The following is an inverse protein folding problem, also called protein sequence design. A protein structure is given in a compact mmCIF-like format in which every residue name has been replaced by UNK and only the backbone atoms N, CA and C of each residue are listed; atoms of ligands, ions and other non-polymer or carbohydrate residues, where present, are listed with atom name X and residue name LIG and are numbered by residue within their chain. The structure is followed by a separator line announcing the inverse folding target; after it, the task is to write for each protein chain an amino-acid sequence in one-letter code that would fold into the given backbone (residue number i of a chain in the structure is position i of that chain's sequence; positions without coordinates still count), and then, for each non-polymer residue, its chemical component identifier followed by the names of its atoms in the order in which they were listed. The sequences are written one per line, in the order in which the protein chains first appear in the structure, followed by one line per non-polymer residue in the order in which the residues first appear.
data_IF_643662218956
#
_entry.id   IF_643662218956
#
_cell.length_a   1.000
_cell.length_b   1.000
_cell.length_c   1.000
_cell.angle_alpha   90.00
_cell.angle_beta   90.00
_cell.angle_gamma   90.00
#
_symmetry.space_group_name_H-M   'P 1'
#
loop_
_entity.id
_entity.type
_entity.pdbx_description
1 polymer ?
#
# COMPACT_ATOMS: atom_id res chain seq x y z
N UNK A 1 -40.36 -8.36 41.71
CA UNK A 1 -40.27 -7.18 39.82
C UNK A 1 -38.59 -7.99 39.83
N UNK A 2 -39.22 -8.55 38.86
CA UNK A 2 -37.48 -8.78 37.71
C UNK A 2 -36.26 -8.16 37.60
N UNK A 3 -34.74 -7.83 38.26
CA UNK A 3 -34.04 -7.47 37.87
C UNK A 3 -33.14 -8.54 37.21
N UNK A 4 -33.14 -8.70 35.74
CA UNK A 4 -31.95 -9.12 35.32
C UNK A 4 -32.03 -9.10 33.83
N UNK A 5 -30.65 -8.94 33.07
CA UNK A 5 -30.89 -8.65 31.76
C UNK A 5 -29.82 -7.90 31.10
N UNK A 6 -28.97 -6.90 31.85
CA UNK A 6 -27.72 -6.36 31.11
C UNK A 6 -26.70 -6.01 31.19
N UNK A 7 -26.18 -7.32 31.19
CA UNK A 7 -25.02 -7.83 31.65
C UNK A 7 -24.50 -8.29 30.48
N UNK A 8 -25.13 -9.11 29.48
CA UNK A 8 -24.10 -10.34 28.37
C UNK A 8 -23.83 -8.75 27.12
N UNK A 9 -24.43 -8.09 27.28
CA UNK A 9 -23.95 -7.52 26.05
C UNK A 9 -23.03 -6.67 25.89
N UNK A 10 -22.38 -6.15 26.82
CA UNK A 10 -21.03 -5.85 27.32
C UNK A 10 -19.98 -6.46 26.94
N UNK A 11 -20.18 -7.46 27.82
CA UNK A 11 -19.14 -8.43 27.53
C UNK A 11 -18.15 -8.79 26.26
N UNK A 12 -19.21 -8.76 25.58
CA UNK A 12 -19.40 -9.81 24.35
C UNK A 12 -18.85 -8.55 22.96
N UNK A 13 -19.30 -7.46 23.42
CA UNK A 13 -18.71 -5.78 22.93
C UNK A 13 -17.18 -6.02 23.16
N UNK A 14 -17.21 -6.28 24.42
CA UNK A 14 -15.15 -5.70 24.92
C UNK A 14 -14.82 -6.85 23.66
N UNK A 15 -14.71 -8.02 23.92
CA UNK A 15 -14.19 -9.53 23.37
C UNK A 15 -13.95 -8.77 21.61
N UNK A 16 -14.53 -9.03 21.48
CA UNK A 16 -15.05 -8.48 19.69
C UNK A 16 -14.20 -7.03 19.76
N UNK A 17 -14.04 -6.00 20.46
CA UNK A 17 -12.85 -4.76 20.74
C UNK A 17 -11.53 -5.25 21.01
N UNK A 18 -11.55 -6.41 22.04
CA UNK A 18 -9.81 -6.90 21.99
C UNK A 18 -9.33 -7.57 20.98
N UNK A 19 -10.69 -8.02 20.35
CA UNK A 19 -10.14 -9.04 18.79
C UNK A 19 -10.09 -8.00 17.75
N UNK A 20 -9.22 -7.11 18.00
CA UNK A 20 -9.15 -5.73 16.79
C UNK A 20 -8.65 -6.50 15.71
N UNK A 21 -9.30 -6.39 14.47
CA UNK A 21 -8.70 -6.79 13.39
C UNK A 21 -7.35 -5.84 13.58
N UNK A 22 -6.19 -6.82 13.91
CA UNK A 22 -4.84 -6.39 13.50
C UNK A 22 -4.37 -6.99 12.18
N UNK A 23 -3.80 -5.53 11.37
CA UNK A 23 -3.13 -5.84 10.31
C UNK A 23 -2.35 -6.37 10.51
N UNK A 24 -1.74 -6.93 10.92
CA UNK A 24 -0.25 -7.69 11.42
C UNK A 24 -1.12 -8.93 11.08
N UNK A 25 -1.73 -9.46 12.28
CA UNK A 25 -2.53 -10.84 12.20
C UNK A 25 -3.38 -11.49 10.96
N UNK A 26 -3.86 -10.41 9.84
CA UNK A 26 -4.34 -10.43 8.67
C UNK A 26 -3.15 -10.59 7.77
N UNK A 27 -1.90 -9.89 7.84
CA UNK A 27 -0.67 -10.26 6.63
C UNK A 27 -0.36 -11.24 7.04
N UNK A 28 0.00 -12.16 8.30
CA UNK A 28 0.14 -13.37 8.66
C UNK A 28 -0.68 -14.52 8.90
N UNK A 29 -1.83 -13.96 8.66
CA UNK A 29 -2.98 -15.24 8.46
C UNK A 29 -3.76 -15.53 6.97
N UNK A 30 -3.53 -14.56 6.51
CA UNK A 30 -4.71 -13.94 5.61
C UNK A 30 -6.36 -13.80 5.62
N UNK A 31 -6.58 -13.39 7.42
CA UNK A 31 -7.95 -13.21 7.87
C UNK A 31 -9.05 -13.81 7.21
N UNK A 32 -10.24 -13.55 6.52
CA UNK A 32 -11.21 -14.41 6.59
C UNK A 32 -11.08 -14.98 5.03
N UNK A 33 -9.43 -14.65 4.67
CA UNK A 33 -9.31 -15.29 3.30
C UNK A 33 -8.66 -16.71 3.44
N UNK A 34 -8.39 -17.05 4.73
CA UNK A 34 -7.75 -18.40 5.49
C UNK A 34 -5.68 -18.30 5.04
N UNK A 35 -5.18 -18.89 5.54
CA UNK A 35 -3.67 -19.28 5.60
C UNK A 35 -3.11 -19.37 4.14
N UNK A 36 -4.06 -19.98 3.48
CA UNK A 36 -3.55 -19.83 1.81
C UNK A 36 -3.16 -18.30 1.00
N UNK A 37 -4.17 -17.78 2.00
CA UNK A 37 -4.17 -15.76 1.04
C UNK A 37 -3.47 -15.23 2.04
N UNK A 38 -2.57 -15.60 3.07
CA UNK A 38 -1.63 -14.72 4.28
C UNK A 38 -0.23 -13.96 3.07
N UNK A 39 -0.37 -12.83 3.51
CA UNK A 39 0.42 -11.78 2.28
C UNK A 39 1.34 -11.77 2.54
N UNK A 40 2.05 -12.48 3.84
CA UNK A 40 3.58 -12.29 3.93
C UNK A 40 4.61 -13.90 3.25
N UNK A 41 3.35 -14.71 2.76
CA UNK A 41 3.74 -15.87 1.60
C UNK A 41 4.47 -15.24 0.32
N UNK A 42 3.63 -13.95 0.06
CA UNK A 42 4.32 -13.30 -1.82
C UNK A 42 5.08 -11.85 -1.22
N UNK A 43 4.33 -11.43 0.07
CA UNK A 43 5.01 -10.06 0.01
C UNK A 43 6.35 -9.98 0.75
N UNK A 44 6.49 -11.42 1.49
CA UNK A 44 7.55 -10.68 2.38
C UNK A 44 7.11 -10.54 3.56
N UNK A 45 8.08 -11.20 4.92
CA UNK A 45 7.94 -11.05 6.07
C UNK A 45 8.02 -9.27 6.39
N UNK A 46 8.52 -8.36 5.91
CA UNK A 46 9.29 -7.25 6.16
C UNK A 46 8.08 -6.67 5.11
N UNK A 47 7.47 -7.40 4.04
CA UNK A 47 6.55 -6.30 3.17
C UNK A 47 7.11 -5.56 2.13
N UNK A 48 8.43 -6.30 1.63
CA UNK A 48 9.23 -5.54 0.68
C UNK A 48 9.20 -6.09 -0.46
N UNK A 49 8.48 -7.48 -0.98
CA UNK A 49 8.01 -8.05 -2.41
C UNK A 49 9.76 -9.11 -2.52
N UNK A 50 9.44 -9.99 -3.25
CA UNK A 50 10.01 -10.48 -3.69
C UNK A 50 11.48 -10.37 -4.33
N UNK A 51 11.57 -9.51 -4.64
CA UNK A 51 12.86 -8.43 -5.64
C UNK A 51 13.00 -8.58 -6.95
N UNK A 52 11.87 -9.24 -7.70
CA UNK A 52 11.40 -9.82 -8.99
C UNK A 52 10.06 -8.97 -9.45
N UNK A 53 9.02 -9.16 -9.03
CA UNK A 53 7.83 -9.37 -9.44
C UNK A 53 7.08 -8.77 -8.15
N UNK A 54 6.46 -9.67 -7.03
CA UNK A 54 5.97 -9.16 -5.90
C UNK A 54 5.78 -7.54 -5.64
N UNK A 55 5.49 -6.97 -5.66
CA UNK A 55 5.24 -5.67 -5.28
C UNK A 55 5.65 -4.97 -3.79
N UNK A 56 6.79 -4.53 -3.48
CA UNK A 56 6.74 -3.45 -2.00
C UNK A 56 5.66 -3.07 -1.95
N UNK A 57 5.02 -3.39 -0.18
CA UNK A 57 3.94 -3.10 0.16
C UNK A 57 4.45 -2.11 0.93
N UNK A 58 5.74 -2.24 2.19
CA UNK A 58 6.57 -1.74 2.83
C UNK A 58 6.01 0.02 2.97
N UNK A 59 5.73 0.33 3.83
CA UNK A 59 6.36 1.86 3.83
C UNK A 59 5.13 2.38 2.70
N UNK A 60 4.48 2.01 1.94
CA UNK A 60 3.82 3.11 0.69
C UNK A 60 2.49 3.64 1.94
N UNK A 61 1.78 4.44 1.09
CA UNK A 61 0.74 5.45 1.50
C UNK A 61 -0.41 4.43 2.27
N UNK A 62 -1.13 4.52 3.39
CA UNK A 62 -2.03 3.72 3.88
C UNK A 62 -3.30 4.23 2.89
N UNK A 63 -3.69 4.94 2.47
CA UNK A 63 -5.30 5.22 1.71
C UNK A 63 -4.68 4.66 0.22
N UNK A 64 -3.77 4.91 -0.59
CA UNK A 64 -2.95 4.17 -1.35
C UNK A 64 -2.95 2.36 -1.60
N UNK A 65 -3.04 1.96 -0.41
CA UNK A 65 -2.96 0.40 -0.29
C UNK A 65 -4.17 -0.12 0.21
N UNK A 66 -5.24 0.72 0.57
CA UNK A 66 -6.47 0.46 0.88
C UNK A 66 -7.39 0.45 -0.27
N UNK A 67 -7.11 1.37 -1.29
CA UNK A 67 -7.49 1.26 -2.27
C UNK A 67 -7.36 0.82 -2.88
N UNK A 68 -6.03 -0.05 -3.16
CA UNK A 68 -5.72 -1.05 -4.26
C UNK A 68 -6.65 -2.26 -3.73
N UNK A 69 -6.46 -2.48 -2.42
CA UNK A 69 -7.44 -3.80 -1.71
C UNK A 69 -8.53 -3.25 -2.46
N UNK A 70 -9.67 -2.01 -2.37
CA UNK A 70 -10.77 -2.05 -2.51
C UNK A 70 -10.98 -2.62 -4.39
N UNK A 71 -10.17 -1.81 -4.95
CA UNK A 71 -10.41 -1.97 -6.40
C UNK A 71 -10.02 -3.63 -6.92
N UNK A 72 -9.33 -4.47 -5.96
CA UNK A 72 -8.94 -5.77 -6.31
C UNK A 72 -10.52 -6.67 -6.09
N UNK A 73 -11.09 -6.18 -4.71
CA UNK A 73 -11.86 -6.54 -4.25
C UNK A 73 -13.26 -6.70 -4.93
N UNK A 74 -13.38 -5.21 -5.44
CA UNK A 74 -14.54 -4.84 -6.73
C UNK A 74 -14.33 -5.61 -7.94
N UNK A 75 -13.06 -6.07 -8.19
CA UNK A 75 -13.02 -6.54 -9.33
C UNK A 75 -12.08 -5.19 -10.43
N UNK A 76 -12.55 -3.12 -10.04
CA UNK A 76 -12.09 -2.53 -10.86
C UNK A 76 -10.71 -2.02 -11.41
N UNK A 77 -9.92 -3.30 -10.24
CA UNK A 77 -8.63 -3.66 -10.49
C UNK A 77 -8.30 -5.05 -11.05
N UNK A 78 -8.83 -5.58 -12.27
CA UNK A 78 -8.96 -6.99 -11.95
C UNK A 78 -7.41 -7.93 -11.80
N UNK A 79 -7.13 -8.78 -11.33
CA UNK A 79 -6.22 -9.38 -11.28
C UNK A 79 -6.27 -10.93 -10.62
N UNK A 80 -5.56 -12.13 -10.91
CA UNK A 80 -5.86 -13.48 -10.98
C UNK A 80 -5.51 -13.49 -9.69
N UNK A 81 -4.68 -12.37 -8.96
CA UNK A 81 -4.19 -13.11 -7.70
C UNK A 81 -4.62 -12.15 -6.60
N UNK A 82 -4.69 -11.38 -6.71
CA UNK A 82 -4.80 -10.33 -5.83
C UNK A 82 -6.19 -10.10 -5.39
N UNK A 83 -7.32 -10.26 -6.52
CA UNK A 83 -8.92 -10.37 -6.91
C UNK A 83 -9.69 -10.97 -5.80
N UNK A 84 -8.84 -12.61 -5.46
CA UNK A 84 -8.99 -13.50 -4.17
C UNK A 84 -8.62 -12.98 -2.98
N UNK A 85 -7.44 -12.88 -3.40
CA UNK A 85 -6.72 -12.61 -1.82
C UNK A 85 -7.97 -11.09 -0.84
N UNK A 86 -8.08 -10.48 -2.06
CA UNK A 86 -8.66 -8.96 -1.28
C UNK A 86 -10.41 -9.13 -1.19
N UNK A 87 -11.26 -10.37 -1.86
CA UNK A 87 -12.39 -10.19 -2.19
C UNK A 87 -13.07 -10.84 -0.61
N UNK A 88 -12.28 -11.58 0.28
CA UNK A 88 -12.64 -12.38 1.36
C UNK A 88 -13.12 -11.11 2.51
N UNK A 89 -11.78 -10.25 2.43
CA UNK A 89 -11.64 -9.52 3.68
C UNK A 89 -12.74 -8.19 3.62
N UNK A 90 -13.42 -8.07 4.07
CA UNK A 90 -14.37 -6.75 4.64
C UNK A 90 -13.23 -5.38 4.45
N UNK A 91 -13.66 -4.40 4.20
CA UNK A 91 -13.14 -3.11 4.72
C UNK A 91 -12.58 -2.24 5.80
N UNK A 92 -13.06 -2.83 6.52
CA UNK A 92 -12.33 -3.11 8.18
C UNK A 92 -11.09 -3.76 7.95
N UNK A 93 -11.23 -5.15 7.59
CA UNK A 93 -9.70 -5.58 7.20
C UNK A 93 -8.74 -5.27 6.35
N UNK A 94 -9.48 -4.17 4.97
CA UNK A 94 -8.74 -4.17 3.99
C UNK A 94 -7.64 -2.80 4.92
N UNK A 95 -8.56 -1.99 4.87
CA UNK A 95 -7.89 -1.14 6.13
C UNK A 95 -7.03 -1.02 6.75
N UNK A 96 -6.94 -2.44 7.72
CA UNK A 96 -6.57 -2.23 8.96
C UNK A 96 -4.89 -3.29 8.02
N UNK A 97 -4.85 -3.97 7.09
CA UNK A 97 -3.76 -4.61 6.79
C UNK A 97 -2.96 -3.57 5.74
N UNK A 98 -3.62 -2.73 5.09
CA UNK A 98 -3.27 -1.95 4.67
C UNK A 98 -2.26 -0.82 5.45
N UNK A 99 -3.14 -0.24 6.82
CA UNK A 99 -2.46 0.59 7.63
C UNK A 99 -1.05 -0.29 8.35
N UNK A 100 -1.00 -1.52 8.34
CA UNK A 100 0.41 -2.71 8.96
C UNK A 100 1.35 -2.42 7.80
N UNK A 101 0.91 -2.80 6.24
CA UNK A 101 2.10 -2.58 5.65
C UNK A 101 2.61 -1.02 5.89
N UNK A 102 1.69 0.06 5.32
CA UNK A 102 2.09 1.57 5.46
C UNK A 102 3.18 2.05 6.44
N UNK A 103 2.89 0.83 7.46
CA UNK A 103 3.84 1.27 9.21
C UNK A 103 5.09 0.93 8.92
N UNK A 104 5.26 -0.09 8.25
CA UNK A 104 6.73 -1.34 8.47
C UNK A 104 8.02 0.01 7.98
N UNK A 105 8.72 -0.22 8.48
CA UNK A 105 10.22 0.98 8.62
C UNK A 105 10.98 0.21 7.00
N UNK A 106 11.29 0.83 6.40
CA UNK A 106 12.06 1.23 4.73
C UNK A 106 13.12 2.17 5.62
N UNK A 107 14.20 1.08 4.81
CA UNK A 107 15.85 1.83 5.07
C UNK A 107 15.72 2.94 4.11
N UNK A 108 16.26 4.27 4.39
CA UNK A 108 16.35 5.07 3.24
C UNK A 108 17.91 4.86 3.04
N UNK A 109 18.30 3.88 1.93
CA UNK A 109 19.35 4.27 1.29
C UNK A 109 20.10 5.36 0.97
N UNK A 110 21.31 5.41 0.55
CA UNK A 110 21.59 6.70 -0.33
C UNK A 110 21.14 6.09 -2.12
N UNK A 111 20.68 7.90 -2.30
CA UNK A 111 19.88 8.12 -3.69
C UNK A 111 21.00 7.63 -4.33
N UNK A 112 20.14 6.72 -5.51
CA UNK A 112 21.38 6.44 -6.95
C UNK A 112 21.58 7.25 -7.46
N UNK A 113 23.23 7.28 -7.57
CA UNK A 113 24.18 8.25 -8.87
C UNK A 113 23.33 7.86 -10.15
N UNK A 114 22.67 7.09 -10.35
CA UNK A 114 22.35 6.74 -11.86
C UNK A 114 21.52 7.93 -12.25
N UNK A 115 21.49 8.41 -13.46
CA UNK A 115 20.51 9.49 -14.08
C UNK A 115 19.74 9.51 -14.75
N UNK A 116 18.06 9.79 -14.16
CA UNK A 116 16.78 9.63 -14.36
C UNK A 116 16.91 9.86 -16.13
N UNK A 117 15.91 9.08 -16.35
CA UNK A 117 15.18 9.33 -17.99
C UNK A 117 14.87 10.69 -18.41
N UNK A 118 15.16 11.23 -19.37
CA UNK A 118 14.89 12.66 -19.72
C UNK A 118 13.32 13.09 -19.25
N UNK A 119 12.49 12.09 -19.72
CA UNK A 119 10.51 11.55 -19.81
C UNK A 119 10.90 11.91 -17.59
N UNK A 120 11.50 11.25 -17.01
CA UNK A 120 11.29 11.57 -15.73
C UNK A 120 11.19 12.85 -15.27
N UNK A 121 12.01 14.02 -15.73
CA UNK A 121 12.70 15.20 -14.85
C UNK A 121 11.76 16.10 -16.00
N UNK A 122 11.68 16.35 -16.99
CA UNK A 122 11.37 16.69 -18.22
C UNK A 122 10.08 16.45 -19.21
N UNK A 123 9.59 15.04 -19.11
CA UNK A 123 8.37 14.53 -19.43
C UNK A 123 9.03 14.88 -21.26
N UNK A 124 7.35 15.03 -22.08
CA UNK A 124 8.11 15.15 -23.65
C UNK A 124 6.48 16.29 -23.83
N UNK A 125 7.12 17.33 -23.64
CA UNK A 125 5.58 18.15 -23.98
C UNK A 125 5.11 18.16 -26.04
N UNK A 126 5.70 18.13 -26.40
CA UNK A 126 5.50 17.71 -27.90
C UNK A 126 4.07 16.59 -27.78
N UNK A 127 4.55 15.20 -27.17
CA UNK A 127 3.81 13.94 -26.77
C UNK A 127 2.88 14.33 -25.92
N UNK A 128 2.70 15.55 -25.13
CA UNK A 128 1.49 16.12 -23.82
C UNK A 128 2.04 15.05 -22.76
N UNK A 129 3.11 14.80 -22.91
CA UNK A 129 3.51 13.94 -21.48
C UNK A 129 4.07 15.04 -20.51
N UNK A 130 3.00 14.79 -19.16
CA UNK A 130 4.43 15.64 -18.27
C UNK A 130 4.99 15.07 -17.37
N UNK A 131 6.01 15.67 -16.52
CA UNK A 131 7.34 15.06 -16.30
C UNK A 131 6.94 14.19 -15.16
N UNK A 132 7.41 12.94 -14.50
CA UNK A 132 7.15 11.85 -14.43
C UNK A 132 7.33 12.10 -12.45
N UNK A 133 8.37 13.04 -12.07
CA UNK A 133 8.64 13.36 -11.02
C UNK A 133 8.09 14.95 -10.46
N UNK A 134 6.70 15.55 -11.36
CA UNK A 134 5.71 16.31 -11.34
C UNK A 134 4.49 15.24 -9.97
N UNK A 135 4.67 14.19 -9.98
CA UNK A 135 3.43 13.74 -9.37
C UNK A 135 4.51 12.12 -8.68
N UNK A 136 5.13 11.55 -9.00
CA UNK A 136 6.46 10.48 -8.13
C UNK A 136 7.03 11.07 -7.66
N UNK A 137 7.59 12.24 -7.32
CA UNK A 137 8.60 12.76 -6.72
C UNK A 137 10.05 12.74 -7.81
N UNK A 138 11.10 14.00 -7.14
CA UNK A 138 12.33 13.55 -7.97
C UNK A 138 13.12 12.81 -8.10
N UNK A 139 12.57 11.71 -6.81
CA UNK A 139 13.50 10.15 -7.06
C UNK A 139 12.80 9.11 -6.57
N UNK A 140 11.36 9.06 -7.33
CA UNK A 140 10.10 8.66 -7.02
C UNK A 140 9.70 8.08 -5.83
N UNK A 141 10.01 9.07 -4.76
CA UNK A 141 9.48 9.12 -3.63
C UNK A 141 8.17 8.61 -3.37
N UNK A 142 7.64 9.14 -4.44
CA UNK A 142 5.89 10.24 -4.16
C UNK A 142 5.81 11.23 -3.15
N UNK A 143 4.84 11.65 -3.51
CA UNK A 143 4.31 13.31 -2.99
C UNK A 143 2.79 12.81 -1.74
N UNK A 144 2.50 11.81 -1.75
CA UNK A 144 1.74 11.44 -0.32
C UNK A 144 0.53 10.39 -1.26
N UNK A 145 -1.10 10.85 -1.06
CA UNK A 145 -1.98 10.41 -1.14
C UNK A 145 -2.48 10.47 -2.29
N UNK A 146 -2.57 9.30 -3.31
CA UNK A 146 -2.95 9.45 -4.57
C UNK A 146 -1.55 9.30 -5.74
N UNK A 147 -0.27 10.00 -5.41
CA UNK A 147 0.57 9.43 -5.73
C UNK A 147 1.75 8.68 -5.24
N UNK A 148 1.57 7.09 -5.67
CA UNK A 148 2.54 6.25 -4.41
C UNK A 148 4.02 6.62 -5.00
N UNK A 149 4.86 5.88 -4.22
CA UNK A 149 6.05 5.53 -4.19
C UNK A 149 6.05 4.72 -5.04
N UNK A 150 7.43 4.80 -6.20
CA UNK A 150 7.89 4.15 -7.16
C UNK A 150 9.15 3.57 -6.93
N UNK A 151 10.07 4.60 -6.12
CA UNK A 151 11.33 3.56 -5.95
C UNK A 151 11.28 2.87 -5.10
N UNK A 152 12.59 2.14 -5.63
CA UNK A 152 12.23 0.58 -4.65
C UNK A 152 11.45 -0.51 -5.19
N UNK A 153 10.31 -0.23 -6.17
CA UNK A 153 9.84 -1.18 -6.48
C UNK A 153 10.53 -2.47 -7.65
N UNK A 154 9.45 -3.43 -7.66
CA UNK A 154 10.70 -4.01 -8.32
C UNK A 154 10.49 -3.63 -10.36
N UNK A 155 11.48 -3.79 -10.65
CA UNK A 155 11.11 -3.17 -12.25
C UNK A 155 10.63 -3.80 -13.17
N UNK A 156 10.23 -5.34 -12.78
CA UNK A 156 9.52 -6.15 -13.43
C UNK A 156 8.05 -5.53 -13.81
N UNK A 157 7.40 -5.87 -11.91
CA UNK A 157 6.39 -4.96 -11.37
C UNK A 157 5.86 -4.04 -12.11
N UNK A 158 6.66 -2.66 -12.09
CA UNK A 158 6.40 -1.49 -12.31
C UNK A 158 6.23 -1.21 -13.78
N UNK A 159 6.59 -1.90 -14.60
CA UNK A 159 6.49 -2.60 -16.10
C UNK A 159 5.29 -3.00 -16.44
N UNK A 160 4.90 -4.09 -15.61
CA UNK A 160 3.73 -4.65 -16.18
C UNK A 160 2.43 -3.76 -15.90
N UNK A 161 2.47 -2.75 -14.68
CA UNK A 161 1.52 -2.08 -14.08
C UNK A 161 1.39 -0.86 -15.26
N UNK A 162 2.46 -0.63 -15.91
CA UNK A 162 2.26 0.30 -17.49
C UNK A 162 1.74 -0.26 -18.13
N UNK A 163 1.80 -1.48 -18.48
CA UNK A 163 1.51 -2.63 -19.67
C UNK A 163 0.09 -2.30 -19.84
N UNK A 164 -0.10 -2.95 -18.80
CA UNK A 164 -1.71 -2.79 -17.94
C UNK A 164 -2.65 -1.87 -18.26
N UNK A 165 -1.89 -0.43 -17.70
CA UNK A 165 -2.55 0.61 -18.31
C UNK A 165 -2.71 0.74 -19.84
N UNK A 166 -1.45 1.55 -20.52
CA UNK A 166 -1.44 0.60 -21.72
C UNK A 166 -2.48 -0.13 -22.71
N UNK A 167 -2.38 -1.15 -22.48
CA UNK A 167 -3.51 -2.47 -22.72
C UNK A 167 -5.27 -2.06 -22.02
N UNK A 168 -5.33 -1.04 -21.20
CA UNK A 168 -6.20 -0.66 -20.53
C UNK A 168 -6.96 -2.10 -19.84
N UNK A 169 -6.45 -2.80 -19.21
CA UNK A 169 -6.44 -4.40 -18.49
C UNK A 169 -6.41 -3.24 -16.90
N UNK A 170 -5.75 -2.43 -16.63
CA UNK A 170 -5.62 -1.34 -15.27
C UNK A 170 -6.28 -0.33 -15.38
N UNK A 171 -7.21 0.00 -15.14
CA UNK A 171 -8.43 1.25 -15.11
C UNK A 171 -8.63 1.99 -14.09
N UNK A 172 -8.01 1.62 -12.59
CA UNK A 172 -7.98 2.28 -11.50
C UNK A 172 -7.37 3.54 -11.21
N UNK A 173 -6.77 3.84 -11.92
CA UNK A 173 -6.65 5.50 -11.47
C UNK A 173 -7.46 6.52 -11.82
N UNK A 174 -7.54 7.50 -11.38
CA UNK A 174 -8.66 8.49 -10.79
C UNK A 174 -8.55 9.56 -11.98
N UNK A 175 -9.36 9.63 -12.69
CA UNK A 175 -9.54 10.76 -14.04
C UNK A 175 -8.65 9.96 -15.17
N UNK A 176 -8.30 8.98 -15.25
CA UNK A 176 -7.54 7.81 -16.06
C UNK A 176 -6.11 8.85 -16.63
N UNK A 177 -5.39 9.60 -15.66
CA UNK A 177 -4.19 10.22 -15.62
C UNK A 177 -3.02 9.03 -16.06
N UNK A 178 -2.83 8.00 -15.06
CA UNK A 178 -2.38 7.04 -16.06
C UNK A 178 -2.41 6.05 -16.94
N UNK A 179 -3.65 5.98 -17.30
CA UNK A 179 -3.96 5.39 -18.71
C UNK A 179 -3.17 5.99 -20.20
N UNK A 180 -3.68 7.52 -19.72
CA UNK A 180 -3.69 8.19 -20.69
C UNK A 180 -2.01 8.79 -20.47
N UNK A 181 -1.17 8.65 -19.72
CA UNK A 181 0.21 8.70 -19.77
C UNK A 181 1.31 7.56 -20.49
N UNK A 182 0.69 5.97 -19.78
CA UNK A 182 1.21 4.86 -20.16
C UNK A 182 0.91 4.94 -21.65
N UNK A 183 -0.45 4.84 -22.00
CA UNK A 183 -0.85 5.11 -23.69
C UNK A 183 0.31 5.76 -25.00
N UNK A 184 1.14 6.56 -24.17
CA UNK A 184 2.03 7.48 -25.32
C UNK A 184 3.32 6.73 -24.85
N UNK A 185 3.71 6.29 -24.19
CA UNK A 185 5.22 5.80 -23.99
C UNK A 185 5.27 4.07 -24.70
N UNK A 186 6.68 4.25 -25.47
CA UNK A 186 7.46 3.24 -25.94
C UNK A 186 7.61 1.86 -24.90
N UNK A 187 8.00 0.83 -25.60
CA UNK A 187 8.60 -0.19 -24.85
C UNK A 187 9.74 0.23 -23.66
N UNK A 188 10.92 0.52 -24.34
CA UNK A 188 11.99 0.89 -24.45
C UNK A 188 12.20 2.03 -22.99
N UNK A 189 10.95 3.45 -22.96
CA UNK A 189 10.53 4.64 -22.24
C UNK A 189 10.40 3.37 -20.82
N UNK A 190 9.63 2.98 -21.09
CA UNK A 190 8.62 2.30 -19.75
C UNK A 190 9.36 1.41 -19.57
N UNK A 191 10.23 0.67 -19.89
CA UNK A 191 11.87 -0.03 -19.68
C UNK A 191 12.52 0.62 -18.12
N UNK A 192 13.20 1.35 -19.37
CA UNK A 192 14.11 2.83 -18.62
C UNK A 192 13.29 3.27 -17.22
N UNK A 193 11.99 3.73 -17.34
CA UNK A 193 11.37 4.49 -16.10
C UNK A 193 11.44 3.89 -15.10
N UNK A 194 10.77 2.00 -15.69
CA UNK A 194 11.08 0.78 -14.31
C UNK A 194 12.45 0.90 -13.71
N UNK A 195 13.33 0.58 -14.78
CA UNK A 195 14.60 0.17 -13.79
C UNK A 195 15.25 1.05 -13.07
N UNK A 196 15.18 2.62 -13.58
CA UNK A 196 15.54 3.37 -12.57
C UNK A 196 15.20 3.96 -11.52
N UNK A 197 13.50 3.49 -11.35
CA UNK A 197 12.52 3.67 -10.16
C UNK A 197 12.69 2.99 -8.95
N UNK A 198 13.91 1.56 -9.84
CA UNK A 198 13.62 0.18 -8.93
C UNK A 198 15.16 0.49 -8.06
N UNK A 199 15.99 1.29 -8.74
CA UNK A 199 17.48 1.74 -8.37
C UNK A 199 17.38 2.67 -7.23
N UNK A 200 16.13 3.61 -6.98
CA UNK A 200 16.23 4.47 -5.94
C UNK A 200 15.65 3.71 -4.54
N UNK A 201 15.90 4.46 -3.81
CA UNK A 201 16.59 3.60 -2.29
C UNK A 201 14.43 3.82 -1.96
N UNK A 202 14.17 2.70 -1.28
CA UNK A 202 12.94 2.68 -0.96
C UNK A 202 12.72 3.41 -0.23
N UNK A 203 11.63 4.43 -0.18
CA UNK A 203 11.42 5.50 1.16
C UNK A 203 10.12 5.16 1.35
N UNK A 204 9.94 5.39 2.70
CA UNK A 204 7.96 5.65 3.50
C UNK A 204 7.95 7.03 2.23
N UNK A 205 6.22 6.72 2.40
CA UNK A 205 5.40 7.59 1.72
C UNK A 205 5.72 8.83 2.66
N UNK A 206 5.79 10.08 1.89
CA UNK A 206 5.63 11.07 2.75
C UNK A 206 4.46 11.80 3.44
N UNK A 207 4.86 11.99 5.05
CA UNK A 207 3.50 12.32 5.26
C UNK A 207 2.67 13.08 4.98
N UNK A 208 1.58 12.40 4.54
CA UNK A 208 0.78 13.54 5.01
C UNK A 208 0.14 13.90 5.92
N UNK A 209 -0.04 15.29 6.34
CA UNK A 209 -0.58 15.85 7.52
C UNK A 209 -1.69 15.63 7.93
N UNK A 210 -2.62 14.27 7.26
CA UNK A 210 -3.93 14.30 8.32
C UNK A 210 -3.62 12.58 8.83
N UNK A 211 -2.81 11.80 8.07
CA UNK A 211 -3.03 10.22 8.47
C UNK A 211 -2.29 10.25 9.64
N UNK A 212 -1.03 10.87 9.50
CA UNK A 212 0.40 11.03 10.77
C UNK A 212 -0.43 10.89 11.93
N UNK A 213 -1.33 12.12 12.48
CA UNK A 213 -1.34 12.41 13.30
C UNK A 213 -2.38 10.93 14.14
N UNK A 214 -3.44 10.70 13.36
CA UNK A 214 -4.53 9.88 14.06
C UNK A 214 -3.21 8.43 13.86
N UNK A 215 -2.54 7.87 13.01
CA UNK A 215 -2.18 6.43 12.88
C UNK A 215 -0.95 6.77 14.26
N UNK A 216 -0.62 7.87 14.47
CA UNK A 216 0.46 7.93 15.68
C UNK A 216 -0.45 8.29 17.27
N UNK A 217 -1.12 8.32 17.04
CA UNK A 217 -2.39 8.80 18.28
C UNK A 217 -2.73 7.32 18.68
N UNK A 218 -3.43 6.48 17.66
CA UNK A 218 -3.69 5.01 17.55
C UNK A 218 -2.49 4.00 18.56
N UNK A 219 -1.57 4.05 17.39
CA UNK A 219 -0.38 3.45 17.97
C UNK A 219 -0.02 3.85 19.66
N UNK A 220 0.02 4.67 19.71
CA UNK A 220 0.44 5.55 21.68
C UNK A 220 -0.60 4.94 22.38
N UNK A 221 -1.76 5.10 21.98
CA UNK A 221 -3.40 4.65 22.66
C UNK A 221 -2.87 3.36 23.67
N UNK A 222 -2.64 2.34 22.42
CA UNK A 222 -2.43 1.03 22.08
C UNK A 222 -1.35 0.86 23.46
N UNK A 223 -0.37 1.24 23.62
CA UNK A 223 1.07 1.19 23.98
C UNK A 223 1.07 1.79 25.81
N UNK A 224 0.11 2.59 25.84
CA UNK A 224 -0.06 3.52 27.21
C UNK A 224 -1.76 2.15 27.60
N UNK A 225 -2.67 2.38 27.07
CA UNK A 225 -3.21 0.99 27.62
C UNK A 225 -2.99 -0.32 28.27
N UNK A 226 -1.86 -0.54 27.45
CA UNK A 226 -1.34 -2.02 27.82
C UNK A 226 -0.34 -1.47 29.13
N UNK A 227 0.13 -0.57 29.51
CA UNK A 227 0.95 -0.14 30.50
C UNK A 227 0.31 -0.30 31.48
N UNK A 228 -1.17 0.85 31.25
CA UNK A 228 -2.07 0.92 32.43
C UNK A 228 -2.75 -0.90 32.91
N UNK A 229 -3.23 -2.02 32.15
CA UNK A 229 -3.82 -3.08 32.27
C UNK A 229 -2.78 -3.89 33.29
N UNK A 230 -1.37 -3.84 32.52
CA UNK A 230 -0.09 -4.63 33.63
C UNK A 230 0.24 -3.73 35.19
N UNK A 231 -0.24 -2.67 35.50
CA UNK A 231 -0.45 -1.96 36.88
C UNK A 231 -1.56 -2.39 37.42
N UNK A 232 -2.53 -2.76 36.81
CA UNK A 232 -3.98 -2.96 37.94
C UNK A 232 -3.88 -4.37 38.69
N UNK A 233 -3.09 -5.30 37.49
CA UNK A 233 -3.19 -6.39 38.60
C UNK A 233 -1.24 -7.32 39.21
N UNK A 234 -1.20 -6.16 39.71
CA UNK A 234 -0.50 -6.25 41.10
C UNK A 234 -0.74 -5.60 42.69
#
# INVERSE_FOLDING_TARGET
MIAALAACDREAARTDAMLSIDGRTIAMSGGAGGASKACFSCHGLDGMGDGVSVPRLAGLDAGYLQKQMEDYASGIRPDKVMGPVAKPLDDRARRAVAAYYASLPVAAGPVSSVPPPVLWTQGDPERGLAPCAACHGAQAQGVGAGQPALAGQPAAYTRDQLDRWKRATRRNDPRGVMTTIAGKLTEDEAAALAAWSERQPASPAPASGAASASAVEAAAAGSAASREGRRRDR
#
